data_IF_681244055352
#
_entry.id   IF_681244055352
#
_cell.length_a   1.000
_cell.length_b   1.000
_cell.length_c   1.000
_cell.angle_alpha   90.00
_cell.angle_beta   90.00
_cell.angle_gamma   90.00
#
_symmetry.space_group_name_H-M   'P 1'
#
loop_
_entity.id
_entity.type
_entity.pdbx_description
1 polymer ?
#
# COMPACT_ATOMS: atom_id res chain seq x y z
N UNK A 1 23.30 -7.51 -19.24
CA UNK A 1 22.47 -7.57 -18.01
C UNK A 1 23.77 -7.72 -16.90
N UNK A 2 23.69 -7.24 -15.68
CA UNK A 2 24.12 -7.31 -14.65
C UNK A 2 23.27 -8.77 -13.87
N UNK A 3 24.41 -9.33 -12.73
CA UNK A 3 22.98 -9.49 -11.64
C UNK A 3 21.71 -9.36 -10.86
N UNK A 4 20.53 -9.93 -11.28
CA UNK A 4 19.48 -8.80 -10.87
C UNK A 4 18.07 -9.53 -11.76
N UNK A 5 17.25 -8.73 -10.85
CA UNK A 5 15.57 -9.23 -11.24
C UNK A 5 15.50 -7.86 -12.45
N UNK A 6 15.05 -8.31 -13.46
CA UNK A 6 14.10 -7.51 -13.92
C UNK A 6 12.84 -7.60 -15.08
N UNK A 7 11.99 -6.29 -15.16
CA UNK A 7 10.65 -6.25 -15.72
C UNK A 7 10.96 -5.71 -17.23
N UNK A 8 10.40 -6.52 -18.27
CA UNK A 8 10.65 -6.33 -19.75
C UNK A 8 8.66 -5.61 -19.89
N UNK A 9 8.76 -4.47 -19.70
CA UNK A 9 7.29 -4.69 -20.32
C UNK A 9 7.41 -4.10 -21.95
N UNK A 10 6.62 -4.78 -22.43
CA UNK A 10 6.62 -4.37 -23.81
C UNK A 10 5.12 -4.07 -24.35
N UNK A 11 5.49 -2.25 -24.54
CA UNK A 11 3.95 -1.61 -24.50
C UNK A 11 3.70 -1.43 -26.02
N UNK A 12 2.82 -0.83 -25.92
CA UNK A 12 1.58 -0.07 -27.90
C UNK A 12 3.12 0.79 -28.38
N UNK A 13 4.06 1.40 -27.33
CA UNK A 13 4.83 2.40 -28.09
C UNK A 13 6.11 2.43 -28.17
N UNK A 14 6.65 0.43 -27.51
CA UNK A 14 8.08 0.03 -27.65
C UNK A 14 7.78 -0.58 -26.09
N UNK A 15 9.38 -1.08 -26.08
CA UNK A 15 9.88 -1.95 -24.98
C UNK A 15 10.12 -0.79 -23.79
N UNK A 16 9.90 -0.88 -22.72
CA UNK A 16 10.83 -0.52 -21.25
C UNK A 16 11.29 -1.80 -20.39
N UNK A 17 12.76 -1.62 -20.30
CA UNK A 17 13.62 -2.62 -19.46
C UNK A 17 13.52 -2.06 -17.98
N UNK A 18 13.22 -2.71 -17.11
CA UNK A 18 13.02 -2.12 -15.21
C UNK A 18 14.02 -3.32 -14.96
N UNK A 19 15.22 -2.66 -13.84
CA UNK A 19 15.69 -2.95 -12.72
C UNK A 19 14.89 -3.47 -11.49
N UNK A 20 14.70 -4.29 -10.77
CA UNK A 20 13.87 -4.12 -9.83
C UNK A 20 14.80 -4.21 -8.18
N UNK A 21 14.28 -3.47 -7.66
CA UNK A 21 15.14 -3.27 -6.25
C UNK A 21 15.10 -4.32 -4.84
N UNK A 22 14.74 -5.65 -5.47
CA UNK A 22 14.62 -7.06 -5.01
C UNK A 22 14.88 -6.92 -3.69
N UNK A 23 16.23 -6.88 -3.00
CA UNK A 23 16.76 -7.05 -1.96
C UNK A 23 16.31 -5.70 -1.11
N UNK A 24 16.03 -4.96 -1.33
CA UNK A 24 15.56 -3.58 -0.95
C UNK A 24 13.90 -3.50 -0.03
N UNK A 25 13.38 -3.42 -1.07
CA UNK A 25 11.75 -3.80 -1.25
C UNK A 25 11.30 -5.03 -1.69
N UNK A 26 11.82 -6.28 -0.88
CA UNK A 26 11.26 -7.52 -1.54
C UNK A 26 9.73 -7.87 -1.43
N UNK A 27 8.99 -7.31 -0.30
CA UNK A 27 7.57 -7.07 -0.35
C UNK A 27 6.79 -6.56 -1.65
N UNK A 28 7.15 -5.09 -2.00
CA UNK A 28 6.98 -4.71 -3.26
C UNK A 28 7.27 -5.52 -4.57
N UNK A 29 8.09 -5.85 -4.52
CA UNK A 29 8.70 -6.35 -5.78
C UNK A 29 8.03 -7.65 -5.96
N UNK A 30 7.91 -8.41 -4.63
CA UNK A 30 7.17 -9.75 -4.66
C UNK A 30 6.02 -9.67 -5.34
N UNK A 31 5.25 -8.69 -4.53
CA UNK A 31 3.68 -8.40 -5.05
C UNK A 31 3.73 -7.85 -6.60
N UNK A 32 4.82 -7.12 -7.18
CA UNK A 32 4.71 -6.99 -8.60
C UNK A 32 4.88 -8.01 -9.40
N UNK A 33 6.05 -8.91 -9.21
CA UNK A 33 6.62 -9.76 -10.00
C UNK A 33 5.58 -10.87 -10.01
N UNK A 34 4.73 -11.26 -8.52
CA UNK A 34 3.71 -12.56 -8.70
C UNK A 34 2.19 -11.98 -9.26
N UNK A 35 2.22 -10.77 -9.47
CA UNK A 35 1.08 -10.30 -10.18
C UNK A 35 1.63 -10.14 -11.84
N UNK A 36 2.76 -9.94 -11.84
CA UNK A 36 2.72 -10.05 -13.52
C UNK A 36 2.83 -11.51 -14.28
N UNK A 37 3.74 -12.35 -13.40
CA UNK A 37 3.31 -13.73 -13.57
C UNK A 37 1.95 -14.84 -13.91
N UNK A 38 0.89 -13.77 -12.77
CA UNK A 38 0.06 -14.73 -12.52
C UNK A 38 -0.31 -15.47 -11.36
N UNK A 39 0.67 -15.19 -10.66
CA UNK A 39 0.75 -16.54 -9.65
C UNK A 39 -0.19 -16.03 -7.88
N UNK A 40 -0.09 -14.95 -8.06
CA UNK A 40 -0.81 -13.99 -7.11
C UNK A 40 -2.56 -14.20 -7.03
N UNK A 41 -3.31 -14.76 -6.40
CA UNK A 41 -4.70 -14.12 -6.26
C UNK A 41 -5.03 -12.75 -6.43
N UNK A 42 -6.15 -12.60 -6.93
CA UNK A 42 -6.78 -11.00 -7.01
C UNK A 42 -7.86 -11.16 -7.67
N UNK A 43 -8.62 -10.10 -7.45
CA UNK A 43 -10.25 -9.68 -7.56
C UNK A 43 -10.23 -9.42 -9.25
N UNK A 44 -8.99 -9.33 -10.22
CA UNK A 44 -9.25 -8.89 -11.41
C UNK A 44 -9.34 -9.47 -12.74
N UNK A 45 -8.28 -11.00 -12.30
CA UNK A 45 -8.10 -11.98 -12.94
C UNK A 45 -7.74 -12.86 -12.43
N UNK A 46 -8.35 -14.24 -12.75
CA UNK A 46 -8.40 -15.34 -12.56
C UNK A 46 -6.98 -15.88 -12.45
N UNK A 47 -6.30 -16.89 -11.74
CA UNK A 47 -5.13 -17.27 -11.12
C UNK A 47 -4.63 -17.86 -12.53
N UNK A 48 -3.02 -17.72 -12.68
CA UNK A 48 -2.51 -18.32 -14.10
C UNK A 48 -2.29 -17.29 -14.62
N UNK A 49 -3.51 -16.19 -14.50
CA UNK A 49 -3.22 -15.20 -15.67
C UNK A 49 -2.69 -13.91 -15.39
N UNK A 50 -1.81 -13.41 -16.40
CA UNK A 50 -0.82 -12.55 -16.06
C UNK A 50 -1.11 -11.13 -16.25
N UNK A 51 -1.26 -10.01 -14.30
CA UNK A 51 -1.70 -9.14 -14.06
C UNK A 51 -1.93 -8.14 -15.29
N UNK A 52 -0.53 -7.74 -15.51
CA UNK A 52 -0.76 -6.25 -16.58
C UNK A 52 -0.54 -6.73 -17.52
N UNK A 53 -1.35 -7.74 -18.23
CA UNK A 53 -1.39 -7.97 -20.14
C UNK A 53 -2.82 -7.24 -20.17
N UNK A 54 -2.40 -6.59 -20.99
CA UNK A 54 -3.48 -5.28 -21.63
C UNK A 54 -4.28 -4.19 -20.95
N UNK A 55 -3.51 -4.01 -19.69
CA UNK A 55 -3.68 -2.96 -19.11
C UNK A 55 -3.32 -1.66 -19.60
N UNK A 56 -3.87 -0.42 -19.17
CA UNK A 56 -3.66 1.19 -19.83
C UNK A 56 -2.94 1.79 -18.86
N UNK A 57 -1.92 2.96 -19.38
CA UNK A 57 -1.54 3.98 -19.01
C UNK A 57 -2.75 5.26 -18.97
N UNK A 58 -3.59 4.65 -17.81
CA UNK A 58 -4.67 5.66 -17.28
C UNK A 58 -5.17 7.03 -17.08
N UNK A 59 -3.11 7.87 -16.28
CA UNK A 59 -2.86 8.38 -16.59
C UNK A 59 -1.09 8.92 -17.11
N UNK A 60 -1.30 10.02 -17.20
CA UNK A 60 -0.35 10.42 -17.74
C UNK A 60 0.13 11.84 -17.87
N UNK A 61 1.02 12.39 -16.95
CA UNK A 61 1.43 13.55 -17.01
C UNK A 61 2.51 14.08 -17.45
N UNK A 62 2.73 14.84 -18.61
CA UNK A 62 3.56 15.55 -19.24
C UNK A 62 4.73 15.68 -18.41
N UNK A 63 5.96 15.95 -18.34
CA UNK A 63 7.34 16.20 -17.28
C UNK A 63 6.82 16.02 -15.94
N UNK A 64 6.37 14.78 -15.56
CA UNK A 64 6.07 13.98 -14.67
C UNK A 64 5.97 12.67 -14.37
N UNK A 65 5.06 11.98 -14.91
CA UNK A 65 5.31 10.26 -14.53
C UNK A 65 4.11 9.86 -15.60
N UNK A 66 4.31 8.34 -16.13
CA UNK A 66 3.41 7.74 -16.19
C UNK A 66 2.75 6.46 -15.31
N UNK A 67 1.38 6.44 -15.40
CA UNK A 67 0.64 5.49 -14.37
C UNK A 67 -0.04 4.54 -14.82
N UNK A 68 0.30 3.13 -14.41
CA UNK A 68 -0.29 2.70 -14.73
C UNK A 68 -0.87 0.87 -14.00
N UNK A 69 -1.23 -0.19 -14.43
CA UNK A 69 -1.46 -1.29 -13.40
C UNK A 69 -3.19 -1.37 -12.62
N UNK A 70 -3.85 -0.30 -13.72
CA UNK A 70 -5.56 -0.30 -13.24
C UNK A 70 -6.05 -1.24 -13.59
N UNK A 71 -7.01 -2.39 -12.86
CA UNK A 71 -7.47 -2.69 -13.89
C UNK A 71 -8.78 -2.38 -14.54
N UNK A 72 -9.18 -1.32 -13.97
CA UNK A 72 -10.41 -0.58 -14.64
C UNK A 72 -9.79 0.11 -15.29
N UNK A 73 -8.67 0.50 -15.90
CA UNK A 73 -8.50 1.94 -16.40
C UNK A 73 -9.08 3.03 -15.83
N UNK A 74 -9.81 3.03 -14.51
CA UNK A 74 -10.22 4.30 -14.08
C UNK A 74 -9.01 4.97 -13.30
N UNK A 75 -8.37 4.52 -13.05
CA UNK A 75 -7.19 4.76 -11.30
C UNK A 75 -7.80 4.72 -9.87
N UNK A 76 -9.15 4.11 -9.91
CA UNK A 76 -9.50 3.11 -8.73
C UNK A 76 -9.52 1.87 -8.38
N UNK A 77 -9.29 1.08 -9.30
CA UNK A 77 -8.97 -0.14 -9.34
C UNK A 77 -7.65 -0.43 -8.61
N UNK A 78 -7.96 -1.77 -8.44
CA UNK A 78 -7.03 -2.75 -7.19
C UNK A 78 -7.12 -4.26 -7.28
N UNK A 79 -5.81 -5.12 -6.96
CA UNK A 79 -5.74 -6.57 -7.20
C UNK A 79 -7.30 -6.81 -6.06
N UNK A 80 -7.55 -6.15 -5.12
CA UNK A 80 -8.75 -6.60 -4.16
C UNK A 80 -7.84 -6.72 -2.73
N UNK A 81 -6.68 -6.41 -2.70
CA UNK A 81 -6.39 -5.92 -1.36
C UNK A 81 -5.49 -4.51 -1.11
N UNK A 82 -4.71 -4.35 0.02
CA UNK A 82 -4.02 -3.54 -0.03
C UNK A 82 -2.56 -3.65 0.68
N UNK A 83 -1.53 -3.10 0.89
CA UNK A 83 -0.23 -3.81 1.91
C UNK A 83 0.42 -2.10 2.04
N UNK A 84 0.91 -2.20 2.97
CA UNK A 84 1.76 -1.07 3.81
C UNK A 84 2.84 -0.24 2.72
N UNK A 85 3.79 0.67 3.11
CA UNK A 85 4.65 0.78 2.37
C UNK A 85 6.54 0.80 3.07
N UNK A 86 7.05 0.72 1.82
CA UNK A 86 8.47 0.04 1.98
C UNK A 86 9.78 0.63 1.60
N UNK A 87 9.97 1.86 2.25
CA UNK A 87 10.88 3.15 2.63
C UNK A 87 12.09 2.08 2.64
N UNK A 88 13.17 2.43 1.55
CA UNK A 88 14.72 2.45 2.25
C UNK A 88 15.68 3.40 1.80
N UNK A 89 16.39 3.79 2.16
CA UNK A 89 16.69 5.25 2.52
C UNK A 89 17.77 5.40 1.22
N UNK A 90 18.14 4.62 0.59
CA UNK A 90 18.90 4.41 -0.52
C UNK A 90 17.76 4.71 -2.09
N UNK A 91 16.99 4.78 -2.13
CA UNK A 91 15.90 4.72 -2.75
C UNK A 91 15.01 5.74 -2.94
N UNK A 92 15.28 6.57 -3.54
CA UNK A 92 14.74 8.11 -3.63
C UNK A 92 14.05 8.02 -5.29
N UNK A 93 13.48 9.16 -5.60
CA UNK A 93 13.17 9.72 -6.78
C UNK A 93 13.65 10.89 -7.32
N UNK A 94 14.97 10.16 -7.94
CA UNK A 94 16.36 11.55 -7.69
C UNK A 94 16.75 11.76 -9.34
N UNK A 95 15.94 10.99 -9.89
CA UNK A 95 16.74 10.72 -11.69
C UNK A 95 14.98 10.73 -12.33
N UNK A 96 14.64 10.52 -13.89
CA UNK A 96 13.93 10.30 -14.88
C UNK A 96 14.11 8.76 -14.69
N UNK A 97 12.78 7.88 -14.68
CA UNK A 97 12.88 6.31 -14.42
C UNK A 97 12.39 6.19 -13.22
N UNK A 98 12.43 6.01 -12.36
CA UNK A 98 12.20 5.98 -11.37
C UNK A 98 10.74 4.89 -11.45
N UNK A 99 10.40 4.02 -10.88
CA UNK A 99 9.31 3.24 -10.79
C UNK A 99 8.63 3.45 -9.40
N UNK A 100 7.89 3.82 -9.07
CA UNK A 100 6.83 3.11 -7.81
C UNK A 100 5.63 3.37 -7.49
N UNK A 101 5.41 2.68 -6.44
CA UNK A 101 4.30 2.21 -5.94
C UNK A 101 2.88 3.68 -6.10
N UNK A 102 1.71 3.64 -7.30
CA UNK A 102 0.52 4.16 -7.03
C UNK A 102 -0.29 3.99 -5.36
N UNK A 103 -0.27 4.92 -4.32
CA UNK A 103 -1.32 5.29 -3.19
C UNK A 103 -2.04 6.02 -3.06
N UNK A 104 -3.00 5.77 -2.41
CA UNK A 104 -4.05 7.23 -1.62
C UNK A 104 -3.60 7.68 -0.34
N UNK A 105 -2.47 7.48 0.60
CA UNK A 105 -2.16 7.88 1.75
C UNK A 105 -1.10 6.33 2.52
N UNK A 106 -0.94 6.41 3.14
CA UNK A 106 -0.04 5.52 3.84
C UNK A 106 -0.84 4.21 3.81
N UNK A 107 -0.02 2.92 3.53
CA UNK A 107 -0.17 1.22 3.45
C UNK A 107 -1.48 1.43 2.92
N UNK A 108 -1.97 2.04 1.16
CA UNK A 108 -2.49 1.75 0.40
C UNK A 108 -2.24 1.39 -0.99
N UNK A 109 -0.44 0.83 -1.24
CA UNK A 109 -0.26 -0.06 -2.36
C UNK A 109 -1.10 -1.22 -2.70
N UNK A 110 -1.31 -1.22 -3.93
CA UNK A 110 -1.65 -2.62 -4.27
C UNK A 110 -1.13 -2.67 -5.69
N UNK A 111 -1.74 -2.47 -6.94
CA UNK A 111 -1.13 -2.77 -7.97
C UNK A 111 -0.81 -2.12 -9.08
N UNK A 112 -1.48 -0.68 -8.72
CA UNK A 112 -1.14 0.31 -9.42
C UNK A 112 0.63 0.81 -9.05
N UNK A 113 0.89 1.30 -10.37
CA UNK A 113 2.04 1.84 -10.59
C UNK A 113 2.64 2.96 -11.54
N UNK A 114 3.66 3.83 -11.30
CA UNK A 114 3.69 4.82 -11.73
C UNK A 114 5.67 4.71 -12.18
N UNK A 115 5.91 5.42 -13.47
CA UNK A 115 7.28 5.48 -13.73
C UNK A 115 7.77 7.31 -14.22
N UNK A 116 8.35 7.56 -13.67
CA UNK A 116 8.56 8.77 -13.86
C UNK A 116 9.24 9.65 -14.78
N UNK A 117 9.08 10.84 -15.00
CA UNK A 117 9.88 11.51 -16.52
C UNK A 117 11.15 12.58 -15.83
N UNK A 118 11.06 12.77 -14.70
CA UNK A 118 12.00 13.95 -14.23
C UNK A 118 12.15 12.92 -12.94
N UNK A 119 13.09 13.75 -11.75
CA UNK A 119 13.40 14.03 -10.86
C UNK A 119 11.98 14.34 -10.06
N UNK A 120 11.42 13.64 -8.88
CA UNK A 120 10.44 14.27 -8.14
C UNK A 120 10.36 14.10 -6.58
N UNK A 121 11.48 14.59 -6.22
CA UNK A 121 12.18 14.24 -4.30
C UNK A 121 10.46 14.85 -3.82
N UNK A 122 9.54 15.14 -4.16
CA UNK A 122 8.66 15.37 -3.03
C UNK A 122 7.41 14.47 -2.96
N UNK A 123 7.84 13.28 -3.92
CA UNK A 123 7.59 11.73 -3.38
C UNK A 123 8.57 10.99 -2.32
N UNK A 124 9.34 11.23 -2.34
CA UNK A 124 10.54 10.60 -1.43
C UNK A 124 9.42 10.26 0.20
N UNK A 125 9.60 8.83 0.47
CA UNK A 125 8.89 8.35 1.70
C UNK A 125 7.74 8.51 2.04
N UNK A 126 7.03 8.77 0.68
CA UNK A 126 5.76 8.86 0.35
C UNK A 126 5.09 7.76 -0.65
N UNK A 127 5.76 7.19 -1.09
CA UNK A 127 5.80 5.86 -2.54
C UNK A 127 6.86 5.27 -2.43
N UNK A 128 6.33 4.07 -2.69
CA UNK A 128 7.38 3.26 -2.09
C UNK A 128 8.11 2.84 -3.68
N UNK A 129 9.56 3.44 -3.86
CA UNK A 129 10.24 3.12 -4.94
C UNK A 129 10.54 1.43 -4.54
N UNK A 130 10.39 0.47 -5.89
CA UNK A 130 11.01 -0.63 -6.28
C UNK A 130 11.81 -0.83 -7.41
N UNK A 131 12.12 0.03 -8.06
CA UNK A 131 13.21 -0.16 -9.57
C UNK A 131 13.34 0.79 -9.98
N UNK A 132 14.16 0.69 -11.12
CA UNK A 132 13.99 1.89 -12.26
C UNK A 132 14.35 1.38 -13.58
N UNK A 133 14.07 2.06 -14.07
CA UNK A 133 14.29 2.17 -16.00
C UNK A 133 15.85 1.87 -15.96
N UNK A 134 15.90 0.71 -16.90
CA UNK A 134 17.74 0.89 -17.25
C UNK A 134 17.58 0.96 -18.87
N UNK A 135 16.53 0.67 -19.67
CA UNK A 135 16.39 0.85 -21.08
C UNK A 135 14.94 0.82 -21.31
N UNK A 136 14.65 2.49 -22.52
CA UNK A 136 13.43 2.43 -22.79
C UNK A 136 12.87 3.91 -22.11
N UNK A 137 13.53 4.66 -21.71
CA UNK A 137 13.50 5.82 -21.01
C UNK A 137 12.65 6.74 -22.02
N UNK A 138 12.91 6.56 -23.35
CA UNK A 138 12.61 7.40 -24.53
C UNK A 138 11.27 7.01 -24.91
N UNK A 139 11.17 5.15 -24.88
CA UNK A 139 9.74 4.91 -24.80
C UNK A 139 8.51 5.77 -23.55
N UNK A 140 9.21 5.43 -22.11
CA UNK A 140 7.86 6.41 -21.32
C UNK A 140 7.85 7.44 -21.55
N UNK A 141 9.03 8.61 -21.97
CA UNK A 141 8.47 9.22 -22.54
C UNK A 141 7.36 9.53 -23.66
N UNK A 142 7.31 8.78 -24.44
CA UNK A 142 6.52 8.81 -25.71
C UNK A 142 5.02 8.24 -25.25
N UNK A 143 4.94 7.37 -23.81
CA UNK A 143 3.33 7.01 -23.73
C UNK A 143 2.80 8.01 -23.60
N UNK A 144 1.86 7.77 -24.15
CA UNK A 144 0.10 8.75 -23.97
C UNK A 144 -0.43 7.70 -23.25
N UNK A 145 -2.08 8.63 -22.75
CA UNK A 145 -3.04 7.81 -22.03
C UNK A 145 -3.89 7.02 -23.13
N UNK A 146 -4.13 6.04 -22.75
CA UNK A 146 -4.77 4.81 -23.35
C UNK A 146 -3.37 3.92 -23.65
N UNK A 147 -2.35 4.33 -23.91
CA UNK A 147 -1.34 3.52 -24.21
C UNK A 147 -1.53 1.87 -23.56
N UNK A 148 -1.04 0.79 -23.98
CA UNK A 148 -1.30 -0.54 -23.50
C UNK A 148 0.24 -1.16 -22.88
N UNK A 149 -0.01 -1.66 -21.20
CA UNK A 149 0.79 -2.85 -21.81
C UNK A 149 0.45 -4.04 -22.00
N UNK A 150 1.10 -4.43 -23.50
CA UNK A 150 0.71 -5.52 -23.99
C UNK A 150 1.57 -7.10 -23.20
N UNK A 151 2.31 -7.08 -22.83
CA UNK A 151 2.85 -7.77 -21.65
C UNK A 151 4.14 -7.50 -20.73
N UNK A 152 3.92 -8.49 -19.79
CA UNK A 152 5.22 -8.04 -18.81
C UNK A 152 6.22 -9.33 -18.66
N UNK A 153 7.04 -9.36 -19.04
CA UNK A 153 8.11 -10.75 -18.50
C UNK A 153 8.89 -10.27 -17.64
N UNK A 154 9.20 -11.35 -17.00
CA UNK A 154 10.25 -11.25 -15.54
C UNK A 154 11.73 -11.95 -16.26
N UNK A 155 12.60 -11.39 -15.76
CA UNK A 155 13.79 -11.83 -16.30
C UNK A 155 14.80 -11.85 -15.31
N UNK A 156 15.56 -13.11 -14.34
CA UNK A 156 16.25 -13.13 -13.23
C UNK A 156 17.83 -13.40 -13.84
N UNK A 157 18.79 -12.82 -13.38
CA UNK A 157 19.96 -12.93 -13.61
C UNK A 157 20.62 -13.64 -12.36
N UNK A 158 21.42 -14.62 -12.02
CA UNK A 158 22.45 -14.94 -11.29
C UNK A 158 21.81 -15.44 -9.81
N UNK A 159 22.04 -15.80 -9.50
CA UNK A 159 21.91 -16.76 -8.07
C UNK A 159 20.89 -16.09 -7.50
N UNK A 160 21.13 -14.70 -6.81
CA UNK A 160 19.93 -14.15 -5.84
C UNK A 160 18.73 -13.82 -6.42
N UNK A 161 18.76 -13.56 -7.88
CA UNK A 161 17.40 -13.46 -8.56
C UNK A 161 16.45 -14.75 -9.04
N UNK A 162 17.62 -15.55 -9.04
CA UNK A 162 16.70 -16.88 -9.27
C UNK A 162 16.18 -17.47 -8.29
N UNK A 163 16.86 -17.50 -6.99
CA UNK A 163 16.20 -17.81 -5.64
C UNK A 163 14.89 -17.10 -5.29
N UNK A 164 15.06 -15.63 -5.66
CA UNK A 164 13.67 -15.31 -4.95
C UNK A 164 12.97 -15.52 -5.78
N UNK A 165 11.69 -16.02 -4.56
CA UNK A 165 10.44 -16.34 -4.30
C UNK A 165 9.41 -14.89 -3.91
N UNK A 166 9.06 -15.02 -5.00
CA UNK A 166 8.06 -13.50 -4.98
C UNK A 166 7.08 -13.86 -4.01
N UNK A 167 6.18 -14.49 -4.10
CA UNK A 167 5.22 -15.09 -3.49
C UNK A 167 5.34 -14.63 -1.62
N UNK A 168 6.48 -16.01 -1.68
CA UNK A 168 6.90 -16.10 -0.14
C UNK A 168 7.34 -14.36 0.49
N UNK A 169 8.42 -13.81 -0.16
CA UNK A 169 8.40 -12.07 -0.11
C UNK A 169 7.17 -10.91 0.25
N UNK A 170 6.31 -11.57 -0.43
CA UNK A 170 5.26 -10.86 -0.46
C UNK A 170 4.27 -11.35 1.05
N UNK A 171 4.11 -12.52 1.39
CA UNK A 171 3.29 -13.05 2.40
C UNK A 171 3.78 -13.05 3.45
N UNK A 172 5.41 -13.13 3.51
CA UNK A 172 6.45 -12.59 4.63
C UNK A 172 5.93 -11.11 5.00
N UNK A 173 6.40 -10.71 4.04
CA UNK A 173 5.93 -8.71 4.51
C UNK A 173 4.29 -8.60 5.19
N UNK A 174 2.84 -9.38 4.11
CA UNK A 174 1.85 -8.68 4.94
C UNK A 174 1.95 -9.93 6.27
N UNK A 175 2.25 -11.20 6.53
CA UNK A 175 2.68 -11.71 7.67
C UNK A 175 3.41 -11.08 9.18
N UNK A 176 4.22 -10.16 8.90
CA UNK A 176 4.97 -9.27 9.46
C UNK A 176 3.87 -8.42 9.96
N UNK A 177 3.34 -7.66 8.83
CA UNK A 177 2.43 -6.88 9.30
C UNK A 177 1.04 -6.92 10.59
N UNK A 178 0.68 -7.89 10.43
CA UNK A 178 -0.79 -9.15 10.73
C UNK A 178 -0.24 -9.01 12.47
N UNK A 179 1.42 -9.41 12.51
CA UNK A 179 1.93 -9.73 13.43
C UNK A 179 1.89 -8.31 14.45
N UNK A 180 2.40 -7.36 13.89
CA UNK A 180 2.34 -5.78 14.43
C UNK A 180 1.31 -5.38 14.85
N UNK A 181 -0.01 -5.40 13.89
CA UNK A 181 -1.19 -5.12 14.08
C UNK A 181 -1.77 -5.99 15.75
N UNK A 182 -1.80 -7.20 15.19
CA UNK A 182 -2.26 -8.07 16.86
C UNK A 182 -1.32 -7.19 18.09
N UNK A 183 0.11 -7.58 17.99
CA UNK A 183 0.54 -6.91 19.26
C UNK A 183 0.47 -5.52 19.55
N UNK A 184 0.23 -4.72 18.37
CA UNK A 184 -0.45 -3.02 19.33
C UNK A 184 -2.12 -3.32 19.50
N UNK A 185 -2.63 -4.25 18.75
CA UNK A 185 -4.19 -4.42 19.64
C UNK A 185 -3.54 -5.07 20.82
N UNK A 186 -3.23 -5.97 21.34
CA UNK A 186 -3.04 -6.35 22.72
C UNK A 186 -2.50 -5.78 23.27
N UNK A 187 -1.91 -4.87 23.37
CA UNK A 187 -0.62 -3.51 24.23
C UNK A 187 -2.04 -3.14 24.65
N UNK A 188 -2.90 -2.29 23.33
CA UNK A 188 -3.78 -1.16 23.44
C UNK A 188 -5.05 -2.04 24.15
N UNK A 189 -5.45 -2.97 24.42
CA UNK A 189 -6.00 -3.56 25.20
C UNK A 189 -5.75 -3.69 26.24
N UNK A 190 -4.52 -4.65 26.68
CA UNK A 190 -3.79 -4.31 27.96
C UNK A 190 -3.46 -2.56 28.70
N UNK A 191 -3.38 -1.93 28.31
CA UNK A 191 -3.15 -0.45 28.34
C UNK A 191 -4.91 0.10 28.92
N UNK A 192 -6.07 -0.59 28.01
CA UNK A 192 -6.98 -0.25 28.27
C UNK A 192 -7.66 -0.35 29.83
N UNK A 193 -7.47 -1.91 29.95
CA UNK A 193 -7.78 -2.79 31.12
C UNK A 193 -7.07 -1.85 32.09
N UNK A 194 -6.05 -1.35 32.59
CA UNK A 194 -5.17 -0.80 33.14
C UNK A 194 -5.86 0.26 33.48
N UNK A 195 -6.22 1.26 32.64
CA UNK A 195 -6.83 2.41 32.73
C UNK A 195 -8.16 2.60 33.19
N UNK A 196 -8.95 1.13 32.74
CA UNK A 196 -10.42 1.02 33.17
C UNK A 196 -10.34 0.20 34.52
N UNK A 197 -9.31 0.29 35.57
CA UNK A 197 -9.37 -1.00 36.06
C UNK A 197 -10.69 -0.36 37.38
N UNK A 198 -11.03 -1.65 37.78
CA UNK A 198 -12.59 -1.75 38.55
C UNK A 198 -13.59 -0.81 37.94
N UNK A 199 -13.55 -0.89 36.63
CA UNK A 199 -14.79 -0.27 36.05
C UNK A 199 -15.48 -1.32 35.25
N UNK A 200 -16.51 -1.26 35.18
CA UNK A 200 -17.94 -2.52 34.46
C UNK A 200 -17.32 -2.11 33.20
N UNK A 201 -17.67 -3.05 32.27
CA UNK A 201 -17.42 -3.40 30.90
C UNK A 201 -19.06 -3.93 30.33
N UNK A 202 -19.66 -3.17 29.37
CA UNK A 202 -21.01 -3.71 28.67
C UNK A 202 -20.50 -4.47 27.76
N UNK A 203 -21.53 -5.34 26.65
CA UNK A 203 -21.31 -5.92 25.66
C UNK A 203 -20.83 -5.45 24.62
N UNK A 204 -21.11 -4.10 24.12
CA UNK A 204 -20.27 -3.49 23.59
C UNK A 204 -18.72 -3.07 23.67
N UNK A 205 -18.77 -3.40 24.77
CA UNK A 205 -16.82 -3.29 25.18
C UNK A 205 -17.05 -1.91 25.91
N UNK A 206 -17.91 -1.10 25.86
CA UNK A 206 -17.92 0.48 26.33
C UNK A 206 -17.30 -0.20 27.69
N UNK A 207 -16.38 1.07 28.63
CA UNK A 207 -16.25 0.61 30.11
C UNK A 207 -16.60 2.27 30.81
N UNK A 208 -17.30 1.77 32.27
CA UNK A 208 -17.74 3.05 32.51
C UNK A 208 -17.56 2.64 34.67
N UNK A 209 -17.35 3.38 35.14
CA UNK A 209 -17.72 3.51 36.58
C UNK A 209 -18.69 5.05 36.83
N UNK A 210 -19.13 4.74 37.81
CA UNK A 210 -20.36 5.57 38.75
C UNK A 210 -19.57 5.17 39.96
N UNK A 211 -19.58 7.08 40.24
CA UNK A 211 -18.53 7.81 41.08
C UNK A 211 -19.62 7.89 42.08
N UNK A 212 -21.01 8.84 41.42
CA UNK A 212 -21.83 8.97 42.52
C UNK A 212 -23.17 8.62 41.55
N UNK A 213 -24.09 7.87 42.27
CA UNK A 213 -25.28 7.28 42.12
C UNK A 213 -26.30 8.56 42.67
N UNK A 214 -27.15 9.00 41.32
CA UNK A 214 -28.25 9.92 41.60
C UNK A 214 -29.21 9.60 42.54
N UNK A 215 -30.06 9.98 42.94
CA UNK A 215 -31.15 10.00 43.57
C UNK A 215 -32.88 10.32 42.47
N UNK A 216 -32.72 11.06 40.89
CA UNK A 216 -33.39 11.86 40.85
C UNK A 216 -33.92 10.77 39.62
N UNK A 217 -34.88 11.00 38.97
CA UNK A 217 -36.29 10.64 38.23
C UNK A 217 -35.22 9.83 37.05
N UNK A 218 -35.29 8.40 36.42
CA UNK A 218 -35.06 7.41 35.68
C UNK A 218 -35.03 8.85 33.85
N UNK A 219 -34.09 8.66 33.46
CA UNK A 219 -34.36 9.07 31.91
C UNK A 219 -35.22 8.10 31.25
N UNK A 220 -36.13 8.13 30.44
CA UNK A 220 -36.99 7.53 30.07
C UNK A 220 -36.37 7.23 28.21
N UNK A 221 -36.88 6.25 27.57
CA UNK A 221 -35.82 6.16 26.15
C UNK A 221 -37.04 7.16 25.36
N UNK A 222 -35.82 7.61 24.92
CA UNK A 222 -36.36 8.22 23.75
C UNK A 222 -36.62 10.21 23.89
N UNK A 223 -36.48 10.14 25.15
CA UNK A 223 -36.91 11.51 25.86
C UNK A 223 -35.03 12.00 25.68
N UNK A 224 -34.83 13.36 25.20
CA UNK A 224 -33.54 13.96 25.57
C UNK A 224 -33.42 14.16 26.91
N UNK A 225 -32.11 14.13 27.28
CA UNK A 225 -31.19 14.22 28.43
C UNK A 225 -30.31 15.89 28.78
N UNK A 226 -30.07 16.13 29.51
CA UNK A 226 -28.77 17.64 29.30
C UNK A 226 -27.64 16.74 30.25
N UNK A 227 -26.64 16.75 29.72
CA UNK A 227 -25.86 16.36 30.24
C UNK A 227 -24.07 17.52 30.04
N UNK A 228 -23.69 17.48 31.49
CA UNK A 228 -22.45 18.12 31.25
C UNK A 228 -21.31 16.82 31.02
N UNK A 229 -20.63 16.98 30.21
CA UNK A 229 -18.94 15.97 29.59
C UNK A 229 -18.11 16.93 29.18
N UNK A 230 -17.10 16.01 29.35
CA UNK A 230 -15.33 16.21 29.16
C UNK A 230 -14.88 15.25 28.05
N UNK A 231 -14.36 14.95 26.94
CA UNK A 231 -13.89 13.92 26.14
C UNK A 231 -12.37 14.52 26.30
N UNK A 232 -11.63 13.16 26.88
CA UNK A 232 -9.80 13.41 27.19
C UNK A 232 -9.46 11.75 26.24
N UNK A 233 -8.39 12.22 25.86
CA UNK A 233 -7.49 11.31 25.92
C UNK A 233 -6.66 10.55 27.11
N UNK A 234 -6.11 9.08 27.07
CA UNK A 234 -5.49 8.84 27.83
C UNK A 234 -4.39 9.68 28.71
N UNK A 235 -3.74 10.67 27.47
CA UNK A 235 -3.08 11.30 28.22
C UNK A 235 -3.35 12.52 28.87
N UNK A 236 -4.52 12.96 28.57
CA UNK A 236 -4.89 13.99 29.33
C UNK A 236 -5.40 15.39 28.21
N UNK A 237 -5.18 14.94 27.33
CA UNK A 237 -5.70 15.74 26.09
C UNK A 237 -6.70 16.03 26.10
N UNK A 238 -7.59 16.92 26.18
CA UNK A 238 -8.94 17.52 26.31
C UNK A 238 -9.13 18.02 24.75
N UNK A 239 -10.23 17.02 24.15
CA UNK A 239 -10.87 17.17 22.66
C UNK A 239 -12.16 17.82 22.73
N UNK A 240 -12.29 17.90 23.43
CA UNK A 240 -14.33 17.95 23.68
C UNK A 240 -15.10 18.58 25.19
N UNK A 241 -15.67 19.50 25.46
CA UNK A 241 -16.39 19.43 26.62
C UNK A 241 -17.65 20.76 26.51
N UNK A 242 -18.44 20.23 27.32
CA UNK A 242 -19.86 21.28 27.23
C UNK A 242 -19.63 22.30 28.37
#
# INVERSE_FOLDING_TARGET
MENGLYAKLNTTKGTILLQLEFEKTPGTVGNFVALAKGELENSAKAQGIPYYNGLKFHRVIPDFMIQGGCPQGTGTGNPGYKFEDEFHPDLKHDKPGIISMANSGPATNGSQFFITHIPTDWLDNKHTVFGNVIEGQDVVDTIAQDDEIITVEIITVGDAAEKFNAIEAFRTFEGAREKRIENAKKQSEAEMEKAAAGFQKTDSGLRYQILEKGSGKQAEKGKGVSVHYKGMLLDGTVFDSS
#
